data_IF_603382190565
#
_entry.id   IF_603382190565
#
_cell.length_a   1.000
_cell.length_b   1.000
_cell.length_c   1.000
_cell.angle_alpha   90.00
_cell.angle_beta   90.00
_cell.angle_gamma   90.00
#
_symmetry.space_group_name_H-M   'P 1'
#
loop_
_entity.id
_entity.type
_entity.pdbx_description
1 polymer ?
#
# COMPACT_ATOMS: atom_id res chain seq x y z
N UNK A 1 27.68 3.51 -15.44
CA UNK A 1 27.30 4.79 -14.74
C UNK A 1 25.90 4.64 -14.08
N UNK A 2 25.89 4.89 -12.69
CA UNK A 2 24.95 4.40 -12.13
C UNK A 2 24.36 5.71 -12.18
N UNK A 3 23.14 6.39 -12.65
CA UNK A 3 22.44 7.09 -12.55
C UNK A 3 21.70 7.41 -11.01
N UNK A 4 22.16 8.56 -10.65
CA UNK A 4 21.83 9.04 -9.21
C UNK A 4 20.08 9.22 -9.43
N UNK A 5 19.68 8.44 -8.84
CA UNK A 5 18.45 8.40 -8.14
C UNK A 5 17.93 9.84 -7.75
N UNK A 6 17.33 10.76 -8.75
CA UNK A 6 16.95 12.13 -7.70
C UNK A 6 15.99 11.57 -6.67
N UNK A 7 15.87 12.02 -5.78
CA UNK A 7 15.23 11.71 -4.57
C UNK A 7 14.11 12.84 -4.62
N UNK A 8 12.96 12.31 -5.75
CA UNK A 8 11.67 13.43 -5.94
C UNK A 8 10.92 13.33 -4.64
N UNK A 9 11.05 14.77 -3.63
CA UNK A 9 10.27 14.62 -2.76
C UNK A 9 8.63 14.28 -2.43
N UNK A 10 8.17 13.55 -1.97
CA UNK A 10 6.74 13.00 -2.78
C UNK A 10 5.86 14.40 -3.22
N UNK A 11 4.59 14.34 -3.45
CA UNK A 11 4.09 15.19 -3.94
C UNK A 11 2.62 14.92 -3.74
N UNK A 12 2.09 15.60 -2.25
CA UNK A 12 0.96 15.09 -2.18
C UNK A 12 -0.47 15.25 -3.09
N UNK A 13 -1.88 14.38 -2.96
CA UNK A 13 -2.81 14.91 -3.80
C UNK A 13 -2.75 16.77 -3.61
N UNK A 14 -3.25 17.05 -4.82
CA UNK A 14 -3.97 18.25 -5.17
C UNK A 14 -5.05 18.86 -3.52
N UNK A 15 -4.68 19.33 -3.37
CA UNK A 15 -6.53 19.91 -2.01
C UNK A 15 -7.54 20.36 -2.83
N UNK A 16 -8.44 19.79 -2.73
CA UNK A 16 -10.13 20.12 -3.31
C UNK A 16 -10.66 19.74 -2.31
N UNK A 17 -12.25 20.16 -2.42
CA UNK A 17 -12.90 20.05 -1.45
C UNK A 17 -13.71 18.59 -1.05
N UNK A 18 -13.19 18.02 -2.03
CA UNK A 18 -14.07 16.52 -2.60
C UNK A 18 -12.78 15.35 -2.25
N UNK A 19 -13.17 14.47 -1.97
CA UNK A 19 -12.44 13.13 -2.95
C UNK A 19 -11.69 13.34 -3.47
N UNK A 20 -10.20 13.01 -3.71
CA UNK A 20 -10.11 12.38 -5.31
C UNK A 20 -10.19 10.92 -5.23
N UNK A 21 -10.53 10.63 -6.53
CA UNK A 21 -10.75 9.09 -6.90
C UNK A 21 -10.50 9.36 -8.67
N UNK A 22 -8.74 8.83 -8.43
CA UNK A 22 -8.73 8.38 -9.73
C UNK A 22 -8.73 6.81 -10.41
N UNK A 23 -9.99 6.62 -9.77
CA UNK A 23 -10.41 5.04 -10.13
C UNK A 23 -11.38 4.61 -10.98
N UNK A 24 -11.70 3.50 -11.41
CA UNK A 24 -12.94 3.27 -12.28
C UNK A 24 -14.85 3.54 -11.56
N UNK A 25 -15.33 3.11 -12.49
CA UNK A 25 -16.85 3.71 -11.58
C UNK A 25 -17.08 2.72 -10.72
N UNK A 26 -16.39 1.30 -11.22
CA UNK A 26 -16.89 0.52 -9.60
C UNK A 26 -15.98 0.34 -8.64
N UNK A 27 -15.22 0.91 -8.46
CA UNK A 27 -14.71 1.60 -7.35
C UNK A 27 -15.14 2.48 -6.68
N UNK A 28 -15.41 3.61 -7.60
CA UNK A 28 -16.74 4.49 -6.87
C UNK A 28 -18.18 4.03 -6.32
N UNK A 29 -18.20 3.06 -6.72
CA UNK A 29 -19.59 2.53 -6.66
C UNK A 29 -19.71 1.78 -5.24
N UNK A 30 -18.58 1.31 -4.82
CA UNK A 30 -18.27 -0.09 -3.62
C UNK A 30 -17.84 1.38 -2.51
N UNK A 31 -16.75 2.06 -2.89
CA UNK A 31 -16.48 3.60 -2.31
C UNK A 31 -18.01 4.14 -1.16
N UNK A 32 -18.76 4.51 -2.31
CA UNK A 32 -20.12 4.99 -1.93
C UNK A 32 -20.55 4.14 -0.75
N UNK A 33 -21.22 2.33 -1.12
CA UNK A 33 -21.74 1.54 -0.75
C UNK A 33 -21.05 1.26 1.10
N UNK A 34 -19.57 1.03 1.03
CA UNK A 34 -19.00 0.59 2.41
C UNK A 34 -18.92 1.75 3.23
N UNK A 35 -18.67 2.98 2.37
CA UNK A 35 -19.06 4.62 3.49
C UNK A 35 -20.09 4.43 4.13
N UNK A 36 -20.97 4.09 3.24
CA UNK A 36 -22.44 3.97 4.20
C UNK A 36 -22.54 3.26 5.13
N UNK A 37 -21.97 1.62 4.79
CA UNK A 37 -21.99 0.62 5.60
C UNK A 37 -21.00 0.55 6.92
N UNK A 38 -20.06 0.79 6.49
CA UNK A 38 -19.15 1.19 7.72
C UNK A 38 -19.66 2.34 8.88
N UNK A 39 -20.82 3.60 8.23
CA UNK A 39 -20.94 4.90 9.10
C UNK A 39 -19.63 5.63 9.21
N UNK A 40 -19.00 5.77 7.66
CA UNK A 40 -18.11 6.82 7.82
C UNK A 40 -18.19 8.48 7.84
N UNK A 41 -17.72 9.20 8.59
CA UNK A 41 -18.21 10.86 8.54
C UNK A 41 -17.85 11.39 7.33
N UNK A 42 -18.94 12.08 6.93
CA UNK A 42 -18.80 12.76 5.73
C UNK A 42 -17.91 13.79 5.51
N UNK A 43 -17.02 14.42 6.89
CA UNK A 43 -16.04 15.18 7.10
C UNK A 43 -14.78 14.80 6.37
N UNK A 44 -14.53 13.01 6.29
CA UNK A 44 -13.26 12.61 6.27
C UNK A 44 -13.12 12.20 5.03
N UNK A 45 -14.67 12.19 4.26
CA UNK A 45 -14.57 12.15 2.49
C UNK A 45 -13.57 13.11 1.91
N UNK A 46 -13.30 14.33 2.26
CA UNK A 46 -12.60 15.67 1.91
C UNK A 46 -11.24 16.01 2.62
N UNK A 47 -11.12 14.30 2.80
CA UNK A 47 -9.52 14.18 3.20
C UNK A 47 -9.09 12.76 2.42
N UNK A 48 -10.08 12.09 1.79
CA UNK A 48 -10.10 10.28 1.22
C UNK A 48 -8.99 10.63 -0.55
N UNK A 49 -8.32 10.22 -1.02
CA UNK A 49 -7.39 10.59 -2.00
C UNK A 49 -7.39 9.00 -2.45
N UNK A 50 -7.83 8.45 -3.45
CA UNK A 50 -7.86 6.85 -3.90
C UNK A 50 -7.57 6.73 -5.33
N UNK A 51 -6.63 6.13 -5.86
CA UNK A 51 -6.06 5.61 -7.38
C UNK A 51 -5.75 4.13 -7.49
N UNK A 52 -6.11 4.04 -8.94
CA UNK A 52 -5.76 2.25 -9.39
C UNK A 52 -4.17 2.70 -10.07
N UNK A 53 -3.34 3.86 -10.10
CA UNK A 53 -2.58 4.19 -10.47
C UNK A 53 -1.14 4.12 -9.63
N UNK A 54 -0.10 3.09 -9.74
CA UNK A 54 0.68 2.76 -9.25
C UNK A 54 2.09 3.83 -9.07
N UNK A 55 2.12 4.53 -10.10
CA UNK A 55 3.02 5.63 -10.13
C UNK A 55 2.51 6.68 -9.69
N UNK A 56 0.93 7.05 -9.56
CA UNK A 56 0.31 7.99 -8.93
C UNK A 56 0.51 8.05 -7.28
N UNK A 57 0.42 6.44 -6.83
CA UNK A 57 0.37 6.43 -5.47
C UNK A 57 2.04 6.65 -4.99
N UNK A 58 2.80 6.16 -5.70
CA UNK A 58 4.09 6.45 -5.51
C UNK A 58 4.56 8.26 -5.31
N UNK A 59 4.03 8.83 -6.39
CA UNK A 59 4.01 10.36 -6.29
C UNK A 59 3.71 11.01 -5.25
N UNK A 60 2.48 10.20 -4.61
CA UNK A 60 2.15 10.70 -3.42
C UNK A 60 2.68 10.57 -2.08
N UNK A 61 2.62 9.04 -2.26
CA UNK A 61 3.53 8.59 -0.22
C UNK A 61 5.17 8.47 -0.79
N UNK A 62 5.81 8.76 -2.05
CA UNK A 62 7.47 8.39 -2.13
C UNK A 62 7.45 6.91 -2.02
N UNK A 63 6.39 5.58 -2.03
CA UNK A 63 7.25 4.99 -1.47
C UNK A 63 6.35 3.94 -2.71
N UNK A 64 6.80 2.85 -3.82
CA UNK A 64 6.93 1.65 -4.52
C UNK A 64 6.45 0.20 -4.17
N UNK A 65 5.14 0.50 -4.31
CA UNK A 65 4.56 -0.80 -3.92
C UNK A 65 4.86 -2.25 -4.67
N UNK A 66 5.40 -2.84 -4.23
CA UNK A 66 5.13 -4.08 -4.53
C UNK A 66 4.47 -4.87 -5.29
N UNK A 67 4.40 -5.20 -6.70
CA UNK A 67 3.70 -5.80 -7.81
C UNK A 67 2.77 -6.99 -7.18
N UNK A 68 2.88 -7.37 -5.96
CA UNK A 68 1.68 -8.36 -5.34
C UNK A 68 0.74 -7.73 -4.68
N UNK A 69 0.98 -6.53 -4.28
CA UNK A 69 0.13 -5.51 -3.81
C UNK A 69 -1.25 -5.55 -4.20
N UNK A 70 -2.48 -6.15 -3.77
CA UNK A 70 -3.78 -5.88 -4.21
C UNK A 70 -4.84 -4.81 -3.70
N UNK A 71 -4.19 -3.74 -2.77
CA UNK A 71 -4.61 -3.01 -1.88
C UNK A 71 -3.45 -2.04 -0.78
N UNK A 72 -3.89 -1.29 -0.93
CA UNK A 72 -2.66 -0.73 0.10
C UNK A 72 -3.40 0.72 0.94
N UNK A 73 -3.78 0.49 2.16
CA UNK A 73 -4.47 1.75 2.74
C UNK A 73 -2.72 2.46 3.47
N UNK A 74 -2.82 4.10 3.02
CA UNK A 74 -1.54 5.14 3.88
C UNK A 74 -2.54 6.20 4.66
N UNK A 75 -2.00 6.34 5.80
CA UNK A 75 -2.22 7.74 6.58
C UNK A 75 -1.33 8.79 6.63
N UNK A 76 -1.45 9.82 5.82
CA UNK A 76 -0.31 10.80 5.59
C UNK A 76 -0.35 12.03 7.20
N UNK A 77 0.38 11.91 8.54
CA UNK A 77 0.40 12.82 9.03
C UNK A 77 0.30 14.34 8.83
N UNK A 78 -0.42 15.49 9.59
CA UNK A 78 -0.01 16.73 9.30
C UNK A 78 1.43 17.38 8.91
N UNK A 79 1.65 17.79 8.07
CA UNK A 79 3.01 18.45 8.51
C UNK A 79 3.10 18.94 10.03
N UNK A 80 3.82 18.31 10.86
CA UNK A 80 4.30 19.19 11.83
C UNK A 80 4.74 20.38 11.60
N UNK A 81 3.96 21.65 11.81
CA UNK A 81 4.21 22.67 12.21
C UNK A 81 5.23 22.87 13.19
N UNK A 82 6.67 23.18 12.44
CA UNK A 82 7.85 22.89 13.17
C UNK A 82 7.91 24.12 14.47
N UNK A 83 7.27 24.28 15.35
CA UNK A 83 6.73 25.45 16.46
C UNK A 83 8.85 25.87 16.78
N UNK A 84 8.79 26.89 15.71
CA UNK A 84 9.88 27.69 15.70
C UNK A 84 10.57 27.80 17.12
N UNK A 85 10.90 27.37 17.60
CA UNK A 85 11.68 27.01 18.90
C UNK A 85 13.28 26.73 18.89
N UNK A 86 14.03 28.05 18.96
CA UNK A 86 15.10 28.52 19.60
C UNK A 86 16.26 27.76 18.89
N UNK A 87 16.49 28.09 17.47
CA UNK A 87 18.38 27.77 17.34
C UNK A 87 18.81 29.43 16.89
N UNK A 88 19.37 29.47 17.76
CA UNK A 88 20.78 30.66 17.82
C UNK A 88 20.73 31.42 15.71
N UNK A 89 20.82 32.97 16.17
CA UNK A 89 20.90 33.87 15.22
C UNK A 89 22.24 33.49 14.43
N UNK A 90 22.02 34.03 12.96
CA UNK A 90 23.64 34.53 12.21
C UNK A 90 22.67 35.49 11.31
N UNK A 91 22.69 36.54 10.80
CA UNK A 91 22.15 37.92 10.32
C UNK A 91 22.17 37.95 8.79
N UNK A 92 21.62 38.50 8.01
CA UNK A 92 21.36 39.32 7.24
C UNK A 92 21.01 38.60 5.59
N UNK A 93 19.99 38.33 5.05
CA UNK A 93 20.12 40.01 3.95
C UNK A 93 18.53 40.07 3.76
N UNK A 94 18.15 41.31 3.60
CA UNK A 94 16.62 41.45 2.65
C UNK A 94 16.53 41.00 1.90
N UNK A 95 15.11 41.88 0.73
CA UNK A 95 15.01 41.74 -0.53
C UNK A 95 14.28 40.55 -0.59
N UNK A 96 13.03 40.21 -2.03
CA UNK A 96 12.27 40.86 -2.06
C UNK A 96 10.80 40.18 -1.53
N UNK A 97 10.25 40.84 -1.19
CA UNK A 97 8.28 40.71 -0.64
C UNK A 97 7.89 41.02 -2.12
N UNK A 98 7.30 40.24 -2.67
CA UNK A 98 6.58 40.47 -3.86
C UNK A 98 5.20 39.57 -4.16
N UNK A 99 3.85 39.99 -3.17
CA UNK A 99 2.92 39.57 -3.66
C UNK A 99 2.63 37.62 -3.66
N UNK A 100 2.10 36.85 -2.71
CA UNK A 100 2.36 35.50 -2.68
C UNK A 100 0.91 35.28 -1.50
N UNK A 101 0.46 36.46 -0.69
CA UNK A 101 -0.42 35.88 0.65
C UNK A 101 -2.14 35.95 0.41
N UNK A 102 -2.45 35.98 -1.13
CA UNK A 102 -3.85 35.87 -1.17
C UNK A 102 -4.05 34.17 -1.37
N UNK A 103 -3.47 33.62 -2.30
CA UNK A 103 -3.72 32.36 -2.76
C UNK A 103 -3.30 30.92 -1.79
N UNK A 104 -2.30 31.78 -0.60
CA UNK A 104 -2.08 30.77 0.40
C UNK A 104 -3.15 30.33 1.14
N UNK A 105 -3.94 31.91 1.68
CA UNK A 105 -4.76 31.77 2.65
C UNK A 105 -6.19 30.91 2.20
N UNK A 106 -6.63 30.39 0.96
CA UNK A 106 -7.55 29.72 0.79
C UNK A 106 -7.18 28.37 0.26
N UNK A 107 -5.67 27.97 -0.11
CA UNK A 107 -5.63 26.85 0.12
C UNK A 107 -5.25 25.99 1.03
N UNK A 108 -5.17 26.78 2.48
CA UNK A 108 -5.23 26.82 3.99
C UNK A 108 -6.50 26.37 4.36
N UNK A 109 -7.37 26.56 3.89
CA UNK A 109 -9.33 26.16 4.15
C UNK A 109 -9.43 24.88 3.68
N UNK A 110 -8.76 24.20 2.36
CA UNK A 110 -9.09 23.15 1.43
C UNK A 110 -8.12 21.87 2.71
N UNK A 111 -9.38 20.67 2.99
CA UNK A 111 -8.89 19.27 3.41
C UNK A 111 -7.69 19.22 2.59
N UNK A 112 -6.87 18.83 3.33
CA UNK A 112 -5.33 17.93 3.04
C UNK A 112 -5.91 16.01 2.77
N UNK A 113 -5.50 15.92 1.57
CA UNK A 113 -5.64 14.24 1.74
C UNK A 113 -4.77 13.79 2.48
N UNK A 114 -5.37 12.88 3.63
CA UNK A 114 -4.32 12.80 4.43
C UNK A 114 -4.78 10.75 4.77
N UNK A 115 -5.89 10.60 4.21
CA UNK A 115 -6.33 8.76 3.96
C UNK A 115 -5.73 8.87 2.29
N UNK A 116 -5.18 7.82 2.14
CA UNK A 116 -4.21 7.41 0.68
C UNK A 116 -4.67 6.13 0.63
N UNK A 117 -5.57 5.39 -0.68
CA UNK A 117 -6.05 4.43 -0.95
C UNK A 117 -5.43 4.19 -2.35
N UNK A 118 -4.44 2.77 -2.40
CA UNK A 118 -4.57 1.84 -3.40
C UNK A 118 -5.21 1.18 -3.79
N UNK A 119 -6.01 0.83 -5.31
CA UNK A 119 -6.43 -0.31 -5.24
C UNK A 119 -6.09 -0.81 -6.48
N UNK A 120 -5.21 -2.60 -6.91
CA UNK A 120 -4.77 -2.97 -7.95
C UNK A 120 -6.51 -2.72 -8.94
N UNK A 121 -5.79 -2.15 -10.31
CA UNK A 121 -6.97 -2.49 -11.10
C UNK A 121 -7.35 -4.04 -12.01
N UNK A 122 -6.23 -4.90 -12.35
CA UNK A 122 -6.31 -6.04 -12.45
C UNK A 122 -6.36 -6.86 -11.62
N UNK A 123 -8.12 -7.17 -11.13
CA UNK A 123 -8.16 -7.85 -10.13
C UNK A 123 -9.76 -8.15 -10.67
N UNK A 124 -10.12 -9.57 -10.20
CA UNK A 124 -11.94 -9.96 -10.74
C UNK A 124 -12.75 -8.80 -9.58
N UNK A 125 -13.49 -9.08 -9.78
CA UNK A 125 -14.70 -8.20 -9.51
C UNK A 125 -14.89 -8.27 -8.52
N UNK A 126 -15.18 -8.98 -7.63
CA UNK A 126 -15.43 -9.74 -6.30
C UNK A 126 -13.88 -8.98 -5.23
N UNK A 127 -12.91 -9.89 -5.93
CA UNK A 127 -12.05 -9.22 -5.17
C UNK A 127 -11.77 -7.75 -4.96
N UNK A 128 -12.08 -6.60 -5.95
CA UNK A 128 -11.91 -5.06 -6.14
C UNK A 128 -13.01 -4.87 -5.35
N UNK A 129 -13.77 -5.61 -4.99
CA UNK A 129 -15.18 -5.40 -4.39
C UNK A 129 -14.19 -5.05 -2.53
N UNK A 130 -14.20 -6.40 -2.49
CA UNK A 130 -13.46 -6.92 -0.68
C UNK A 130 -12.12 -6.42 -0.36
N UNK A 131 -11.34 -5.69 -0.94
CA UNK A 131 -10.34 -5.28 -1.40
C UNK A 131 -10.67 -3.32 -0.92
N UNK A 132 -11.85 -3.12 -1.59
CA UNK A 132 -12.06 -1.73 -1.01
C UNK A 132 -13.01 -1.78 0.00
N UNK A 133 -13.21 -3.17 0.58
CA UNK A 133 -13.85 -2.56 1.69
C UNK A 133 -12.78 -2.90 3.08
N UNK A 134 -12.18 -3.65 3.02
CA UNK A 134 -10.66 -3.87 3.59
C UNK A 134 -9.77 -2.62 4.06
N UNK A 135 -9.70 -1.78 2.88
CA UNK A 135 -8.81 -0.72 2.89
C UNK A 135 -9.89 0.25 3.71
N UNK A 136 -11.37 0.29 3.67
CA UNK A 136 -12.23 1.17 4.26
C UNK A 136 -12.28 0.92 5.40
N UNK A 137 -11.79 -0.54 5.96
CA UNK A 137 -11.80 -1.09 7.60
C UNK A 137 -10.34 -0.08 7.99
N UNK A 138 -9.36 -0.38 7.53
CA UNK A 138 -8.09 0.66 7.72
C UNK A 138 -8.80 1.88 7.90
N UNK A 139 -9.06 2.43 7.39
CA UNK A 139 -9.64 4.22 7.41
C UNK A 139 -10.50 4.31 8.38
N UNK A 140 -11.46 3.58 8.72
CA UNK A 140 -12.60 3.52 9.92
C UNK A 140 -11.66 3.48 10.99
N UNK A 141 -10.63 2.53 11.24
CA UNK A 141 -10.19 1.88 12.32
C UNK A 141 -8.83 3.18 12.99
N UNK A 142 -8.66 3.79 12.02
CA UNK A 142 -7.99 5.46 12.08
C UNK A 142 -8.52 6.37 12.34
N UNK A 143 -10.28 6.53 11.95
CA UNK A 143 -10.95 7.68 12.62
C UNK A 143 -11.67 7.50 13.61
N UNK A 144 -11.37 6.22 13.98
CA UNK A 144 -12.01 5.73 15.93
C UNK A 144 -10.56 5.79 16.37
N UNK A 145 -9.64 5.91 16.39
CA UNK A 145 -8.64 6.32 16.63
C UNK A 145 -7.97 4.42 16.96
N UNK A 146 -8.21 3.41 16.42
CA UNK A 146 -8.05 2.16 17.37
C UNK A 146 -6.98 1.59 15.75
N UNK A 147 -6.54 2.43 15.21
CA UNK A 147 -5.61 1.91 13.97
C UNK A 147 -4.49 0.05 14.06
N UNK A 148 -5.28 -0.78 13.78
CA UNK A 148 -4.84 -1.89 14.25
C UNK A 148 -3.60 -2.70 12.47
N UNK A 149 -3.07 -3.49 12.89
CA UNK A 149 -1.91 -3.76 11.91
C UNK A 149 -2.28 -5.47 11.92
N UNK A 150 -2.45 -5.39 10.25
CA UNK A 150 -2.71 -7.24 9.85
C UNK A 150 -1.40 -7.95 10.27
N UNK A 151 -1.72 -9.41 10.92
CA UNK A 151 -0.84 -9.85 11.42
C UNK A 151 -0.66 -11.40 9.95
N UNK A 152 -2.32 -11.80 9.85
CA UNK A 152 -2.17 -13.18 8.75
C UNK A 152 -3.58 -12.47 7.67
N UNK A 153 -3.06 -11.89 6.67
CA UNK A 153 -4.40 -11.21 5.82
C UNK A 153 -5.54 -12.40 5.41
N UNK A 154 -6.59 -13.02 5.71
CA UNK A 154 -7.59 -13.53 5.70
C UNK A 154 -7.73 -13.95 6.90
N UNK A 155 -6.75 -14.15 8.25
CA UNK A 155 -6.73 -15.28 9.46
C UNK A 155 -7.07 -14.08 10.42
N UNK A 156 -7.01 -12.65 10.69
CA UNK A 156 -6.93 -11.95 11.22
C UNK A 156 -8.87 -11.37 11.64
N UNK A 157 -9.15 -10.51 13.14
CA UNK A 157 -10.36 -9.92 12.90
C UNK A 157 -10.62 -8.90 12.15
N UNK A 158 -9.42 -8.23 11.29
CA UNK A 158 -10.05 -7.71 10.48
C UNK A 158 -10.73 -8.55 9.19
N UNK A 159 -10.33 -9.69 8.66
CA UNK A 159 -10.99 -10.83 8.03
C UNK A 159 -12.44 -10.62 8.34
N UNK A 160 -12.79 -10.99 9.80
CA UNK A 160 -14.21 -10.71 10.27
C UNK A 160 -15.05 -9.43 10.05
N UNK A 161 -14.50 -8.39 10.24
CA UNK A 161 -14.93 -7.13 10.17
C UNK A 161 -15.52 -7.07 8.14
N UNK A 162 -14.39 -7.64 7.44
CA UNK A 162 -14.74 -7.69 6.26
C UNK A 162 -15.32 -8.47 5.96
N UNK A 163 -15.85 -10.02 6.58
CA UNK A 163 -16.89 -10.80 6.05
C UNK A 163 -18.34 -10.23 6.40
N UNK A 164 -18.47 -9.51 7.45
CA UNK A 164 -19.69 -8.70 8.26
C UNK A 164 -19.71 -7.69 7.34
N UNK A 165 -19.23 -6.46 6.45
CA UNK A 165 -19.38 -5.74 5.78
C UNK A 165 -19.82 -6.08 4.41
N UNK A 166 -19.16 -6.99 3.80
CA UNK A 166 -19.34 -7.43 2.44
C UNK A 166 -20.54 -8.48 2.48
N UNK A 167 -20.59 -9.33 3.69
CA UNK A 167 -21.36 -9.98 3.55
C UNK A 167 -20.98 -12.05 3.16
N UNK A 168 -19.90 -11.92 2.87
CA UNK A 168 -19.34 -13.32 2.18
C UNK A 168 -18.71 -14.06 3.91
N UNK A 169 -18.59 -15.46 3.35
CA UNK A 169 -18.43 -16.17 4.03
C UNK A 169 -16.25 -15.58 4.41
N UNK A 170 -16.24 -16.42 5.86
CA UNK A 170 -14.84 -15.96 5.53
C UNK A 170 -13.76 -17.30 4.99
N UNK A 171 -14.58 -18.27 4.66
CA UNK A 171 -13.84 -19.36 3.80
C UNK A 171 -13.66 -18.76 2.22
N UNK A 172 -14.80 -18.28 2.21
CA UNK A 172 -14.91 -17.58 0.84
C UNK A 172 -13.79 -16.56 0.37
N UNK A 173 -13.76 -15.64 1.45
CA UNK A 173 -12.50 -14.64 1.17
C UNK A 173 -11.11 -14.87 1.29
N UNK A 174 -11.06 -16.10 2.48
CA UNK A 174 -9.96 -16.71 2.06
C UNK A 174 -9.72 -17.04 0.79
N UNK A 175 -10.63 -17.96 0.37
CA UNK A 175 -10.79 -18.77 -1.20
C UNK A 175 -10.24 -17.54 -2.48
N UNK A 176 -10.69 -16.24 -2.12
CA UNK A 176 -10.99 -15.35 -3.31
C UNK A 176 -9.30 -14.49 -3.11
N UNK A 177 -8.79 -14.26 -1.74
CA UNK A 177 -7.72 -13.95 -1.73
C UNK A 177 -6.61 -14.61 -2.41
N UNK A 178 -6.10 -16.10 -2.01
CA UNK A 178 -5.56 -17.13 -2.84
C UNK A 178 -5.70 -17.23 -4.12
N UNK A 179 -7.18 -17.05 -4.54
CA UNK A 179 -7.19 -17.33 -6.49
C UNK A 179 -6.70 -15.93 -6.88
N UNK A 180 -6.53 -14.77 -6.00
CA UNK A 180 -6.09 -13.78 -7.09
C UNK A 180 -4.46 -13.55 -7.15
N UNK A 181 -4.14 -14.07 -5.52
CA UNK A 181 -2.48 -14.44 -5.35
C UNK A 181 -1.98 -15.18 -6.28
N UNK A 182 -2.31 -15.92 -6.69
CA UNK A 182 -2.52 -17.43 -7.41
C UNK A 182 -1.91 -16.98 -9.20
N UNK A 183 -3.60 -16.69 -9.30
CA UNK A 183 -3.74 -15.61 -10.72
C UNK A 183 -2.41 -14.60 -11.16
N UNK A 184 -2.67 -13.74 -10.01
CA UNK A 184 -1.47 -12.80 -10.20
C UNK A 184 0.14 -12.88 -10.48
N UNK A 185 0.44 -14.39 -9.20
CA UNK A 185 1.62 -14.72 -9.47
C UNK A 185 1.59 -15.11 -11.19
N UNK A 186 1.42 -16.45 -11.07
CA UNK A 186 1.09 -16.89 -12.90
C UNK A 186 1.32 -15.61 -13.83
N UNK A 187 0.66 -14.66 -14.05
CA UNK A 187 0.82 -13.10 -15.14
C UNK A 187 2.15 -12.92 -14.69
N UNK A 188 2.66 -12.65 -13.43
CA UNK A 188 3.94 -12.45 -13.25
C UNK A 188 5.04 -13.26 -13.73
N UNK A 189 5.23 -14.50 -13.39
CA UNK A 189 6.01 -15.30 -13.59
C UNK A 189 5.82 -15.91 -15.59
N UNK A 190 4.38 -15.48 -16.07
CA UNK A 190 4.28 -15.02 -17.94
C UNK A 190 5.29 -14.39 -18.33
N UNK A 191 5.37 -12.97 -17.59
CA UNK A 191 6.34 -12.08 -17.88
C UNK A 191 7.41 -12.14 -17.25
N UNK A 192 8.09 -12.88 -16.44
CA UNK A 192 9.08 -12.73 -15.84
C UNK A 192 9.40 -13.94 -15.34
N UNK A 193 9.46 -15.28 -16.31
CA UNK A 193 9.90 -16.33 -15.86
C UNK A 193 10.96 -16.55 -14.72
N UNK A 194 10.66 -17.50 -14.12
CA UNK A 194 12.05 -17.87 -13.09
C UNK A 194 12.96 -18.37 -13.71
N UNK A 195 14.10 -17.57 -14.32
CA UNK A 195 15.28 -18.26 -14.86
C UNK A 195 16.23 -18.92 -14.21
N UNK A 196 16.58 -18.91 -12.35
CA UNK A 196 17.42 -19.63 -11.35
C UNK A 196 16.17 -20.28 -10.63
N UNK A 197 16.15 -21.97 -10.01
CA UNK A 197 16.02 -22.47 -9.20
C UNK A 197 16.93 -22.78 -8.45
N UNK A 198 17.17 -23.09 -6.73
CA UNK A 198 17.57 -23.96 -6.06
C UNK A 198 16.97 -24.97 -5.83
N UNK A 199 17.62 -25.78 -5.26
CA UNK A 199 17.35 -27.24 -4.70
C UNK A 199 17.28 -27.92 -4.11
N UNK A 200 16.87 -28.41 -3.01
CA UNK A 200 17.62 -29.47 -1.64
C UNK A 200 17.63 -30.57 -2.01
N UNK A 201 18.72 -31.00 -2.53
CA UNK A 201 19.01 -32.05 -2.19
C UNK A 201 18.52 -33.47 -1.43
N UNK A 202 17.86 -33.02 -0.29
CA UNK A 202 17.60 -34.40 0.43
C UNK A 202 16.03 -34.30 0.33
N UNK A 203 15.67 -33.56 0.24
CA UNK A 203 13.80 -33.19 0.33
C UNK A 203 13.35 -33.15 -0.85
N UNK A 204 14.01 -32.33 -2.15
CA UNK A 204 13.59 -31.84 -3.45
C UNK A 204 12.86 -30.73 -3.54
N UNK A 205 12.59 -29.98 -2.46
CA UNK A 205 12.27 -28.92 -2.64
C UNK A 205 13.01 -27.59 -3.61
N UNK A 206 12.09 -27.05 -4.00
CA UNK A 206 12.92 -25.71 -5.42
C UNK A 206 12.19 -24.68 -4.62
N UNK A 207 13.14 -23.36 -4.71
CA UNK A 207 13.29 -21.75 -3.93
C UNK A 207 13.41 -21.38 -5.31
N UNK A 208 12.76 -20.32 -6.05
CA UNK A 208 12.79 -19.37 -7.04
C UNK A 208 14.27 -18.64 -6.12
N UNK A 209 15.40 -18.07 -7.41
CA UNK A 209 16.19 -17.67 -6.81
C UNK A 209 15.99 -16.06 -6.69
N UNK A 210 15.37 -15.07 -5.94
CA UNK A 210 15.40 -14.21 -5.85
C UNK A 210 16.13 -13.06 -6.47
N UNK A 211 17.09 -13.22 -5.40
CA UNK A 211 18.87 -12.82 -5.83
C UNK A 211 19.73 -13.53 -5.25
N UNK A 212 20.97 -13.32 -5.92
CA UNK A 212 22.38 -14.36 -5.69
C UNK A 212 21.93 -14.25 -4.24
N UNK A 213 22.46 -15.35 -3.27
CA UNK A 213 22.88 -15.62 -1.78
C UNK A 213 24.27 -14.92 -1.96
N UNK A 214 24.83 -14.33 -1.02
CA UNK A 214 26.33 -14.45 -0.49
C UNK A 214 26.50 -14.79 -0.03
N UNK A 215 26.13 -15.75 1.08
CA UNK A 215 26.28 -16.47 1.50
C UNK A 215 25.65 -18.14 1.68
N UNK A 216 26.27 -19.60 1.65
CA UNK A 216 25.56 -20.29 1.45
C UNK A 216 24.11 -20.65 2.40
N UNK A 217 23.15 -21.27 1.82
CA UNK A 217 21.60 -21.15 2.70
C UNK A 217 21.47 -22.35 2.12
N UNK A 218 20.69 -23.16 2.85
CA UNK A 218 20.13 -24.34 3.27
C UNK A 218 18.30 -24.31 3.63
N UNK A 219 18.25 -25.42 3.37
CA UNK A 219 16.70 -25.99 3.02
C UNK A 219 15.79 -25.80 4.57
N UNK A 220 15.47 -24.57 4.76
CA UNK A 220 14.59 -24.35 6.11
C UNK A 220 13.63 -25.66 5.91
N UNK A 221 12.44 -26.47 5.41
CA UNK A 221 11.95 -27.17 5.90
C UNK A 221 12.82 -28.67 6.00
N UNK A 222 13.81 -29.01 5.95
CA UNK A 222 14.80 -29.72 6.11
C UNK A 222 14.93 -29.39 7.84
N UNK A 223 15.94 -28.59 7.76
CA UNK A 223 16.79 -27.81 9.25
C UNK A 223 16.16 -26.28 9.66
N UNK A 224 15.70 -25.72 10.77
CA UNK A 224 15.48 -24.71 10.96
C UNK A 224 16.51 -23.36 10.90
N UNK A 225 17.56 -24.48 11.30
CA UNK A 225 18.84 -24.08 11.36
C UNK A 225 19.82 -23.86 10.39
N UNK A 226 21.00 -23.16 9.89
CA UNK A 226 21.91 -23.52 8.26
C UNK A 226 22.22 -24.96 8.82
N UNK A 227 22.30 -25.98 7.87
CA UNK A 227 22.77 -27.07 7.52
C UNK A 227 23.31 -27.42 6.71
N UNK A 228 24.60 -27.61 6.45
CA UNK A 228 25.87 -27.80 5.21
C UNK A 228 25.05 -29.16 4.52
N UNK A 229 24.59 -30.02 4.99
CA UNK A 229 24.38 -31.41 4.39
C UNK A 229 23.05 -30.56 3.23
N UNK A 230 22.22 -29.80 3.77
CA UNK A 230 20.86 -29.42 2.83
C UNK A 230 21.31 -28.23 2.38
N UNK A 231 22.17 -27.62 1.93
CA UNK A 231 22.91 -26.38 1.60
C UNK A 231 22.26 -26.55 -0.02
N UNK A 232 21.28 -25.45 -0.45
CA UNK A 232 20.93 -25.07 -1.75
C UNK A 232 21.38 -25.00 -2.83
N UNK A 233 21.23 -26.03 -3.82
CA UNK A 233 22.10 -26.15 -4.71
C UNK A 233 21.55 -25.63 -6.38
N UNK A 234 22.21 -24.79 -6.88
CA UNK A 234 21.38 -24.70 -7.87
C UNK A 234 21.21 -25.09 -8.87
N UNK A 235 19.88 -25.24 -9.66
CA UNK A 235 19.08 -26.20 -10.70
C UNK A 235 20.21 -25.65 -11.86
N UNK A 236 20.88 -26.71 -12.42
CA UNK A 236 21.42 -26.22 -13.91
C UNK A 236 20.70 -26.46 -14.89
#
# INVERSE_FOLDING_TARGET
MVAARTSRTPAPPPRQAGPIVHASHTIKDWLALYWQKLNLPTQELGKLAITQDRQEYMRWTGKRLNSMVLGCYCYLPAPHHSQTGVKTRTRNTLHSQTLLVFEDSLQLQLPSHRHLIFIEPDMQPQSIEVTVAHELIHLADRIKGTPRRHRHHGYDSIAADEAAVTGYGLEELRRLLREESARREALCRKRRPIRYLYICPNCGNQYPRTRRYSQAVSCSKCDKAFNPRYQLLLRA
#
